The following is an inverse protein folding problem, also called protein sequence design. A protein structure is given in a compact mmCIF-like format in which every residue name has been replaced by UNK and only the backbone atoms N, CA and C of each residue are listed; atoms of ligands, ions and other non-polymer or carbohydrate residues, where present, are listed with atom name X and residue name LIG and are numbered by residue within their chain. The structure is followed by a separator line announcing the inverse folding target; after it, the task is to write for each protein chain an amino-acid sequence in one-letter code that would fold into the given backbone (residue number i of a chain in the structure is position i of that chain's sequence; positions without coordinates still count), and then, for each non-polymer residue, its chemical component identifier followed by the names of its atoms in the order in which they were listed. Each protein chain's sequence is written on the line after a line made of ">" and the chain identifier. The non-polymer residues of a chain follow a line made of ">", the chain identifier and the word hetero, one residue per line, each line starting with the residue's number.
data_IF_863191706270
#
_entry.id   IF_863191706270
#
_cell.length_a   1.000
_cell.length_b   1.000
_cell.length_c   1.000
_cell.angle_alpha   90.00
_cell.angle_beta   90.00
_cell.angle_gamma   90.00
#
_symmetry.space_group_name_H-M   'P 1'
#
loop_
_entity.id
_entity.type
_entity.pdbx_description
1 polymer ?
#
# COMPACT_ATOMS: atom_id res chain seq x y z
N UNK A 1 -2.30 -14.69 1.42
CA UNK A 1 -3.41 -14.23 2.05
C UNK A 1 -2.91 -12.75 2.16
N UNK A 2 -3.90 -12.13 1.38
CA UNK A 2 -3.80 -10.62 0.95
C UNK A 2 -4.47 -10.02 2.64
N UNK A 3 -4.47 -8.97 2.91
CA UNK A 3 -5.34 -8.23 3.67
C UNK A 3 -5.16 -6.52 3.34
N UNK A 4 -6.44 -6.02 3.64
CA UNK A 4 -6.21 -4.56 3.73
C UNK A 4 -5.39 -3.92 5.13
N UNK A 5 -4.50 -3.27 5.36
CA UNK A 5 -4.25 -2.54 6.59
C UNK A 5 -4.41 -0.62 6.33
N UNK A 6 -4.77 -0.59 4.98
CA UNK A 6 -5.31 1.34 5.43
C UNK A 6 -7.08 1.36 5.18
N UNK A 7 -7.76 2.43 5.42
CA UNK A 7 -8.62 2.69 4.98
C UNK A 7 -8.44 4.19 4.15
N UNK A 8 -7.42 4.43 3.34
CA UNK A 8 -7.00 5.45 2.73
C UNK A 8 -6.87 5.02 1.16
N UNK A 9 -7.47 5.82 0.34
CA UNK A 9 -8.12 5.10 -0.93
C UNK A 9 -6.51 5.79 -1.90
N UNK A 10 -6.75 4.72 -3.35
CA UNK A 10 -5.23 4.77 -4.40
C UNK A 10 -5.32 6.62 -4.22
N UNK A 11 -6.41 7.18 -4.42
CA UNK A 11 -5.50 8.87 -4.05
C UNK A 11 -4.95 9.10 -3.26
N UNK A 12 -5.04 8.58 -2.35
CA UNK A 12 -3.94 9.30 -1.13
C UNK A 12 -3.35 8.44 -0.20
N UNK A 13 -1.90 8.40 -1.30
CA UNK A 13 -0.70 8.09 -1.01
C UNK A 13 -0.29 8.17 0.01
N UNK A 14 -0.23 9.46 0.69
CA UNK A 14 0.68 9.88 1.72
C UNK A 14 -0.87 9.37 3.27
N UNK A 15 -1.40 8.89 3.19
CA UNK A 15 -2.51 8.67 3.93
C UNK A 15 -2.16 7.23 3.89
N UNK A 16 -1.82 6.16 3.02
CA UNK A 16 -1.26 4.77 3.39
C UNK A 16 -0.85 4.85 4.10
N UNK A 17 0.67 5.51 3.39
CA UNK A 17 1.96 5.43 4.23
C UNK A 17 1.99 5.49 5.71
N UNK A 18 0.96 6.73 6.10
CA UNK A 18 1.33 7.19 7.67
C UNK A 18 0.72 6.06 8.29
N UNK A 19 -0.89 5.24 7.62
CA UNK A 19 -1.51 4.24 8.18
C UNK A 19 -0.90 2.87 8.24
N UNK A 20 0.41 2.64 7.44
CA UNK A 20 1.09 1.42 7.05
C UNK A 20 2.06 1.71 8.34
N UNK A 21 2.51 3.14 8.52
CA UNK A 21 3.51 3.24 9.53
C UNK A 21 3.12 3.00 10.97
N UNK A 22 2.06 3.47 11.40
CA UNK A 22 1.37 3.41 12.53
C UNK A 22 1.36 1.92 12.91
N UNK A 23 0.54 1.10 11.78
CA UNK A 23 0.22 -0.44 11.65
C UNK A 23 1.68 -1.08 12.31
N UNK A 24 2.68 -0.82 11.38
CA UNK A 24 4.15 -1.07 11.95
C UNK A 24 4.64 -1.10 13.23
N UNK A 25 4.82 0.08 13.66
CA UNK A 25 5.05 0.51 14.58
C UNK A 25 4.25 -0.56 15.65
N UNK A 26 2.97 -0.31 15.95
CA UNK A 26 1.86 -0.92 16.72
C UNK A 26 1.74 -2.11 16.56
N UNK A 27 2.32 -3.25 15.94
CA UNK A 27 2.37 -4.39 15.78
C UNK A 27 4.32 -4.85 15.81
N UNK A 28 4.92 -4.11 15.83
CA UNK A 28 6.17 -4.64 15.57
C UNK A 28 6.83 -5.80 15.87
N UNK A 29 6.60 -6.47 17.49
CA UNK A 29 7.24 -7.14 17.78
C UNK A 29 6.51 -8.99 17.07
N UNK A 30 4.94 -8.59 16.94
CA UNK A 30 4.42 -9.44 16.56
C UNK A 30 4.49 -9.59 14.88
N UNK A 31 4.66 -8.29 14.07
CA UNK A 31 5.62 -8.41 12.74
C UNK A 31 7.17 -9.53 13.02
N UNK A 32 7.74 -8.78 14.08
CA UNK A 32 8.74 -9.56 13.68
C UNK A 32 9.12 -11.29 14.22
N UNK A 33 8.02 -11.70 14.60
CA UNK A 33 7.91 -13.34 14.97
C UNK A 33 6.83 -14.15 13.56
N UNK A 34 6.45 -12.80 12.62
CA UNK A 34 5.94 -13.82 11.76
C UNK A 34 6.97 -14.59 10.86
N UNK A 35 8.37 -14.34 10.83
CA UNK A 35 9.15 -15.17 9.70
C UNK A 35 9.43 -16.15 10.93
N UNK A 36 8.52 -16.37 11.75
CA UNK A 36 9.30 -18.03 12.68
C UNK A 36 8.30 -18.64 12.62
N UNK A 37 6.78 -18.22 11.58
CA UNK A 37 5.97 -19.52 11.35
C UNK A 37 6.28 -20.17 9.87
N UNK A 38 5.99 -21.39 10.06
CA UNK A 38 7.10 -22.35 8.97
C UNK A 38 5.32 -22.22 7.87
N UNK A 39 6.52 -22.00 6.86
CA UNK A 39 5.60 -22.12 5.54
C UNK A 39 5.17 -20.53 4.87
N UNK A 40 6.14 -19.51 5.86
CA UNK A 40 5.99 -19.05 5.10
C UNK A 40 7.40 -18.07 4.33
N UNK A 41 7.19 -17.57 3.46
CA UNK A 41 8.26 -17.57 2.79
C UNK A 41 9.01 -16.15 2.34
N UNK A 42 7.64 -15.50 2.39
CA UNK A 42 7.67 -13.68 2.37
C UNK A 42 6.90 -13.24 2.50
N UNK A 43 6.98 -11.36 3.26
CA UNK A 43 5.62 -10.72 3.30
C UNK A 43 6.09 -9.64 2.80
N UNK A 44 4.94 -8.86 2.12
CA UNK A 44 5.13 -7.64 1.50
C UNK A 44 4.05 -6.63 1.57
N UNK A 45 4.33 -5.50 1.67
CA UNK A 45 3.89 -4.35 1.71
C UNK A 45 3.00 -3.90 0.16
N UNK A 46 1.84 -3.82 0.06
CA UNK A 46 1.38 -3.60 -1.49
C UNK A 46 0.84 -2.06 -1.82
N UNK A 47 1.02 -1.32 -2.18
CA UNK A 47 0.46 0.24 -2.24
C UNK A 47 0.35 0.16 -3.34
N UNK A 48 -1.28 0.35 -3.84
CA UNK A 48 -2.48 0.63 -4.50
C UNK A 48 -2.11 1.68 -4.82
N UNK A 49 -1.87 2.87 -5.76
CA UNK A 49 -1.67 4.11 -6.18
C UNK A 49 -2.88 4.44 -7.07
N UNK A 50 -3.70 5.07 -7.55
CA UNK A 50 -3.91 5.79 -9.27
C UNK A 50 -3.17 6.87 -9.59
N UNK A 51 -2.43 6.77 -10.78
CA UNK A 51 -1.71 7.64 -11.31
C UNK A 51 -2.58 8.31 -12.06
N UNK A 52 -2.25 9.52 -12.36
CA UNK A 52 -3.32 10.69 -13.32
C UNK A 52 -2.27 10.59 -14.43
N UNK A 53 -2.46 10.11 -15.51
CA UNK A 53 -2.02 9.91 -16.90
C UNK A 53 -1.80 11.71 -17.30
N UNK A 54 -2.71 12.41 -16.96
CA UNK A 54 -2.56 14.03 -17.09
C UNK A 54 -1.06 14.78 -16.62
N UNK A 55 -0.43 13.68 -15.69
CA UNK A 55 0.66 14.40 -15.28
C UNK A 55 2.10 14.19 -16.04
N UNK A 56 2.81 14.92 -16.45
CA UNK A 56 4.57 14.28 -16.97
C UNK A 56 5.08 13.59 -15.91
N UNK A 57 5.32 13.67 -14.97
CA UNK A 57 5.59 12.80 -13.84
C UNK A 57 4.83 12.55 -12.49
N UNK A 58 5.08 11.29 -11.94
CA UNK A 58 4.85 11.13 -10.62
C UNK A 58 5.71 10.68 -9.57
N UNK A 59 5.86 11.46 -8.19
CA UNK A 59 6.67 11.30 -7.53
C UNK A 59 6.31 10.60 -6.63
N UNK A 60 6.81 9.14 -5.49
CA UNK A 60 6.23 9.01 -5.08
C UNK A 60 6.99 9.11 -3.54
N UNK A 61 6.91 9.37 -2.22
CA UNK A 61 8.04 9.96 -1.13
C UNK A 61 7.66 8.65 -0.61
N UNK A 62 8.61 7.64 -0.20
CA UNK A 62 8.42 6.57 1.78
C UNK A 62 9.67 7.46 2.29
N UNK A 63 9.10 7.80 3.34
CA UNK A 63 9.78 8.09 4.39
C UNK A 63 10.63 7.47 5.28
N UNK A 64 12.14 7.77 5.48
CA UNK A 64 13.04 7.01 6.06
C UNK A 64 12.61 6.43 7.46
N UNK A 65 11.96 6.29 7.89
CA UNK A 65 11.15 5.80 9.01
C UNK A 65 10.31 4.44 8.37
N UNK A 66 9.47 5.02 7.24
CA UNK A 66 8.85 3.17 7.07
C UNK A 66 10.27 2.73 6.12
N UNK A 67 11.55 2.84 5.48
CA UNK A 67 11.86 2.20 5.04
C UNK A 67 12.82 1.48 5.78
N UNK A 68 13.40 2.39 7.00
CA UNK A 68 13.76 1.13 8.21
C UNK A 68 12.92 0.00 8.76
N UNK A 69 11.35 0.38 9.35
CA UNK A 69 10.53 -0.79 9.78
C UNK A 69 10.70 -1.49 8.99
N UNK A 70 10.43 -1.50 7.30
CA UNK A 70 10.55 -2.59 6.38
C UNK A 70 11.33 -3.33 6.49
N UNK A 71 12.26 -2.63 6.35
CA UNK A 71 14.12 -3.47 6.65
C UNK A 71 14.14 -4.75 7.80
N UNK A 72 13.88 -3.53 8.74
CA UNK A 72 14.19 -4.62 10.28
C UNK A 72 13.14 -5.69 10.23
N UNK A 73 12.00 -5.70 9.51
CA UNK A 73 10.97 -6.20 9.48
C UNK A 73 11.07 -7.24 8.66
N UNK A 74 12.16 -6.91 7.23
CA UNK A 74 12.45 -7.75 6.18
C UNK A 74 11.09 -8.34 5.34
N UNK A 75 10.38 -6.82 5.19
CA UNK A 75 9.45 -7.02 4.50
C UNK A 75 9.64 -6.08 3.16
N UNK A 76 9.23 -6.71 1.81
CA UNK A 76 9.18 -5.93 0.41
C UNK A 76 8.39 -4.83 0.38
N UNK A 77 8.48 -3.97 -0.68
CA UNK A 77 7.21 -2.65 -0.99
C UNK A 77 7.27 -2.88 -2.11
N UNK A 78 5.71 -3.17 -2.62
CA UNK A 78 5.44 -3.26 -3.64
C UNK A 78 4.68 -1.81 -4.35
N UNK A 79 4.59 -1.57 -5.47
CA UNK A 79 3.89 -0.47 -5.99
C UNK A 79 3.24 -0.83 -6.67
N UNK A 80 1.65 -0.61 -6.94
CA UNK A 80 0.94 -1.00 -8.28
C UNK A 80 -0.02 0.49 -8.75
N UNK A 81 0.86 0.62 -9.69
CA UNK A 81 0.46 2.28 -10.66
C UNK A 81 -0.80 1.72 -11.78
N UNK A 82 -2.16 2.30 -10.88
CA UNK A 82 -3.15 2.20 -11.70
C UNK A 82 -3.69 3.11 -12.53
N UNK A 83 -3.68 2.94 -13.80
CA UNK A 83 -4.20 4.13 -14.67
C UNK A 83 -5.37 4.35 -14.20
N UNK A 84 -5.50 6.03 -14.01
CA UNK A 84 -6.80 6.53 -14.51
C UNK A 84 -8.35 6.08 -14.55
N UNK A 85 -8.04 6.06 -15.93
CA UNK A 85 -8.83 5.04 -16.97
C UNK A 85 -9.69 3.87 -16.26
N UNK A 86 -8.82 3.55 -15.36
CA UNK A 86 -9.94 2.38 -14.64
C UNK A 86 -10.14 2.77 -13.50
N UNK A 87 -10.69 3.62 -12.91
CA UNK A 87 -11.33 4.15 -11.83
C UNK A 87 -12.16 4.78 -12.72
N UNK A 88 -12.20 5.36 -14.08
CA UNK A 88 -13.29 6.24 -14.69
C UNK A 88 -14.42 5.17 -14.80
N UNK A 89 -14.08 4.20 -15.84
CA UNK A 89 -14.67 2.87 -16.14
C UNK A 89 -16.14 2.37 -14.71
N UNK A 90 -14.95 2.11 -14.01
CA UNK A 90 -15.68 1.71 -12.69
C UNK A 90 -16.97 2.94 -12.37
N UNK A 91 -16.80 4.29 -12.07
CA UNK A 91 -17.59 5.08 -11.63
C UNK A 91 -18.73 5.41 -12.56
N UNK A 92 -18.55 5.36 -14.24
CA UNK A 92 -19.80 5.25 -15.04
C UNK A 92 -20.37 4.31 -14.82
N UNK A 93 -19.80 2.72 -14.38
CA UNK A 93 -21.00 2.05 -14.32
C UNK A 93 -22.24 2.20 -13.24
N UNK A 94 -21.49 2.87 -12.01
CA UNK A 94 -22.44 3.10 -10.63
C UNK A 94 -23.83 3.71 -11.40
N UNK A 95 -23.08 5.00 -11.99
CA UNK A 95 -23.92 5.78 -12.56
C UNK A 95 -25.13 5.34 -13.67
N UNK A 96 -24.95 3.85 -13.84
CA UNK A 96 -26.17 2.94 -14.42
C UNK A 96 -27.02 2.52 -14.42
N UNK A 97 -27.05 2.59 -12.92
CA UNK A 97 -27.92 1.57 -12.19
C UNK A 97 -29.10 1.84 -11.64
N UNK A 98 -29.00 3.87 -11.37
CA UNK A 98 -30.35 4.15 -10.87
C UNK A 98 -30.84 5.51 -12.03
#
# INVERSE_FOLDING_TARGET
>A
MSRSITEAGFDNFKGQVQEVLTFLQDNYEKLQRVREVPGVEYANLDFGIEHKMANWTSTLHLPPELLKLVGELELSIDMSLYNDMFFRSKKKRRRRKY
#
